data_IF_747242953008
#
_entry.id   IF_747242953008
#
_cell.length_a   1.000
_cell.length_b   1.000
_cell.length_c   1.000
_cell.angle_alpha   90.00
_cell.angle_beta   90.00
_cell.angle_gamma   90.00
#
_symmetry.space_group_name_H-M   'P 1'
#
loop_
_entity.id
_entity.type
_entity.pdbx_description
1 polymer ?
#
# COMPACT_ATOMS: atom_id res chain seq x y z
N UNK A 1 30.33 -2.46 -19.11
CA UNK A 1 31.84 -2.11 -19.36
C UNK A 1 31.90 -0.90 -19.80
N UNK A 2 32.88 -0.12 -18.51
CA UNK A 2 33.34 1.11 -19.15
C UNK A 2 34.77 1.74 -18.67
N UNK A 3 35.70 1.99 -18.66
CA UNK A 3 37.03 1.92 -18.43
C UNK A 3 37.29 3.09 -18.89
N UNK A 4 38.28 3.83 -17.91
CA UNK A 4 38.48 5.43 -17.97
C UNK A 4 39.81 5.90 -17.40
N UNK A 5 40.95 5.66 -17.36
CA UNK A 5 41.88 5.42 -16.49
C UNK A 5 42.40 6.85 -16.24
N UNK A 6 42.81 7.47 -15.45
CA UNK A 6 44.23 8.94 -15.57
C UNK A 6 44.71 8.99 -13.88
N UNK A 7 45.49 8.44 -14.07
CA UNK A 7 46.66 8.64 -12.58
C UNK A 7 47.34 9.93 -12.75
N UNK A 8 47.54 11.02 -11.27
CA UNK A 8 48.23 11.65 -10.89
C UNK A 8 48.55 12.11 -9.84
N UNK A 9 49.70 11.98 -9.09
CA UNK A 9 50.03 11.78 -7.67
C UNK A 9 50.61 13.50 -7.41
N UNK A 10 50.47 13.74 -5.63
CA UNK A 10 49.69 14.98 -5.36
C UNK A 10 51.39 15.95 -5.01
N UNK A 11 50.94 17.14 -5.44
CA UNK A 11 52.29 18.18 -5.12
C UNK A 11 51.56 19.11 -3.77
N UNK A 12 52.37 19.23 -2.68
CA UNK A 12 52.22 19.77 -1.33
C UNK A 12 52.30 21.35 -2.10
N UNK A 13 51.59 22.26 -1.41
CA UNK A 13 51.49 23.55 -1.24
C UNK A 13 51.31 24.06 -0.24
N UNK A 14 52.20 24.63 0.59
CA UNK A 14 52.68 24.61 1.79
C UNK A 14 51.03 26.67 1.86
N UNK A 15 50.65 26.32 3.11
CA UNK A 15 49.52 27.42 3.44
C UNK A 15 49.74 28.22 4.38
N UNK A 16 50.55 29.09 5.18
CA UNK A 16 50.47 30.07 6.14
C UNK A 16 49.19 30.35 6.71
N UNK A 17 49.27 30.25 8.02
CA UNK A 17 48.13 30.92 9.03
C UNK A 17 47.71 32.24 8.89
N UNK A 18 46.35 32.35 8.55
CA UNK A 18 45.85 33.43 9.10
C UNK A 18 44.99 33.29 9.72
N UNK A 19 44.54 33.96 11.00
CA UNK A 19 43.58 33.70 11.78
C UNK A 19 42.40 35.29 11.97
N UNK A 20 41.37 35.21 11.64
CA UNK A 20 39.95 35.61 11.64
C UNK A 20 39.04 34.73 12.46
N UNK A 21 38.95 34.34 13.33
CA UNK A 21 37.50 33.68 13.70
C UNK A 21 36.34 34.30 13.55
N UNK A 22 35.62 33.69 12.68
CA UNK A 22 34.00 34.23 11.94
C UNK A 22 33.27 33.54 13.36
N UNK A 23 32.37 34.30 13.43
CA UNK A 23 31.30 33.29 14.75
C UNK A 23 30.53 32.18 13.52
N UNK A 24 30.18 31.31 13.96
CA UNK A 24 29.57 30.48 12.81
C UNK A 24 28.39 30.48 13.69
N UNK A 25 27.22 31.13 12.52
CA UNK A 25 26.14 30.94 12.61
C UNK A 25 25.68 30.13 12.10
N UNK A 26 25.03 29.35 13.20
CA UNK A 26 24.22 27.57 13.06
C UNK A 26 22.92 27.77 12.65
N UNK A 27 23.50 27.52 10.64
CA UNK A 27 22.00 27.45 10.21
C UNK A 27 21.12 26.70 11.11
N UNK A 28 19.72 26.91 11.30
CA UNK A 28 18.94 26.53 11.68
C UNK A 28 18.36 25.33 11.04
N UNK A 29 18.68 23.86 11.59
CA UNK A 29 17.90 22.72 10.50
C UNK A 29 16.21 22.95 10.03
N UNK A 30 16.03 22.78 9.15
CA UNK A 30 14.55 22.98 8.76
C UNK A 30 13.39 21.92 9.97
N UNK A 31 12.71 22.68 10.55
CA UNK A 31 12.08 21.95 11.96
C UNK A 31 11.09 20.89 10.90
N UNK A 32 11.21 19.46 11.34
CA UNK A 32 10.67 18.33 10.73
C UNK A 32 9.26 18.79 11.42
N UNK A 33 8.08 18.47 10.82
CA UNK A 33 6.72 18.62 11.18
C UNK A 33 6.73 17.64 12.66
N UNK A 34 6.39 18.21 13.67
CA UNK A 34 6.00 17.62 14.88
C UNK A 34 4.79 16.46 14.77
N UNK A 35 5.26 15.04 14.77
CA UNK A 35 4.63 13.80 14.62
C UNK A 35 3.34 14.39 15.94
N UNK A 36 2.62 14.95 15.16
CA UNK A 36 1.29 15.38 16.20
C UNK A 36 0.66 13.98 16.94
N UNK A 37 1.17 13.88 18.02
CA UNK A 37 0.39 12.83 19.00
C UNK A 37 -1.07 13.11 18.75
N UNK A 38 -1.92 12.25 19.11
CA UNK A 38 -3.60 12.04 18.66
C UNK A 38 -4.02 13.49 20.26
N UNK A 39 -4.00 14.44 20.13
CA UNK A 39 -4.42 15.29 21.02
C UNK A 39 -6.11 15.47 21.51
N UNK A 40 -7.28 14.22 21.15
CA UNK A 40 -8.33 13.80 21.05
C UNK A 40 -8.70 13.08 20.97
N UNK A 41 -9.87 12.85 21.10
CA UNK A 41 -10.71 11.82 21.98
C UNK A 41 -11.83 11.46 20.36
N UNK A 42 -11.37 11.92 19.46
CA UNK A 42 -12.63 12.10 18.46
C UNK A 42 -12.79 10.94 17.54
N UNK A 43 -14.32 10.53 18.08
CA UNK A 43 -14.54 9.13 17.20
C UNK A 43 -15.67 9.57 15.91
N UNK A 44 -15.14 8.76 14.63
CA UNK A 44 -16.16 8.56 13.96
C UNK A 44 -16.80 7.62 13.48
N UNK A 45 -18.22 7.50 14.19
CA UNK A 45 -19.22 6.33 13.97
C UNK A 45 -20.03 6.51 12.69
N UNK A 46 -20.61 5.43 12.50
CA UNK A 46 -21.69 5.39 11.01
C UNK A 46 -21.71 4.37 10.35
N UNK A 47 -22.84 3.42 9.23
CA UNK A 47 -22.97 2.64 8.67
C UNK A 47 -23.07 3.11 7.50
N UNK A 48 -22.78 2.83 6.14
CA UNK A 48 -23.24 3.05 4.92
C UNK A 48 -24.07 1.86 4.28
N UNK A 49 -25.20 2.78 4.08
CA UNK A 49 -26.43 1.69 3.64
C UNK A 49 -26.41 1.60 2.15
N UNK A 50 -26.82 1.01 1.34
CA UNK A 50 -27.38 0.25 0.34
C UNK A 50 -29.16 1.38 -0.09
N UNK A 51 -28.69 2.00 -1.52
CA UNK A 51 -30.36 2.17 -1.39
C UNK A 51 -30.83 1.44 -2.86
N UNK A 52 -32.06 0.90 -3.26
CA UNK A 52 -32.24 0.60 -4.29
C UNK A 52 -31.73 -0.96 -4.38
N UNK A 53 -32.19 -1.53 -5.64
CA UNK A 53 -32.12 -2.96 -5.68
C UNK A 53 -30.59 -3.13 -6.26
N UNK A 54 -30.12 -4.39 -5.65
CA UNK A 54 -28.86 -4.34 -5.60
C UNK A 54 -28.39 -5.04 -7.22
N UNK A 55 -27.36 -4.65 -7.96
CA UNK A 55 -26.94 -5.60 -9.02
C UNK A 55 -26.53 -7.18 -8.66
N UNK A 56 -26.97 -7.73 -9.90
CA UNK A 56 -27.00 -8.70 -9.94
C UNK A 56 -25.47 -8.93 -9.68
N UNK A 57 -25.24 -10.23 -8.63
CA UNK A 57 -23.90 -10.63 -8.09
C UNK A 57 -23.54 -11.38 -9.42
N UNK A 58 -21.86 -10.98 -10.36
CA UNK A 58 -21.19 -11.69 -11.03
C UNK A 58 -20.25 -12.78 -10.93
N UNK A 59 -21.17 -14.32 -11.21
CA UNK A 59 -20.33 -15.69 -10.40
C UNK A 59 -18.88 -15.13 -11.27
N UNK A 60 -17.64 -15.72 -10.45
CA UNK A 60 -16.41 -15.75 -11.05
C UNK A 60 -16.40 -17.07 -11.22
N UNK A 61 -15.14 -17.45 -12.57
CA UNK A 61 -15.32 -18.66 -13.84
C UNK A 61 -14.25 -19.01 -13.43
N UNK A 62 -13.70 -20.17 -11.83
CA UNK A 62 -12.55 -20.31 -11.71
C UNK A 62 -12.07 -21.73 -12.28
N UNK A 63 -12.99 -22.23 -12.98
CA UNK A 63 -12.42 -23.58 -14.19
C UNK A 63 -11.36 -23.59 -14.75
N UNK A 64 -10.84 -22.17 -14.94
CA UNK A 64 -9.57 -22.34 -15.72
C UNK A 64 -8.39 -22.94 -14.90
N UNK A 65 -8.03 -22.55 -13.80
CA UNK A 65 -7.37 -22.99 -12.71
C UNK A 65 -7.54 -24.53 -11.46
N UNK A 66 -7.79 -25.04 -11.74
CA UNK A 66 -8.41 -26.32 -10.58
C UNK A 66 -8.09 -26.01 -9.39
N UNK A 67 -6.50 -25.63 -8.74
CA UNK A 67 -6.42 -25.05 -7.44
C UNK A 67 -7.69 -24.20 -7.10
N UNK A 68 -8.19 -23.03 -7.33
CA UNK A 68 -9.13 -22.42 -7.70
C UNK A 68 -10.36 -23.14 -6.98
N UNK A 69 -10.94 -23.73 -8.03
CA UNK A 69 -11.83 -24.20 -8.22
C UNK A 69 -12.24 -25.57 -6.87
N UNK A 70 -10.69 -25.97 -6.46
CA UNK A 70 -11.04 -26.68 -5.43
C UNK A 70 -10.98 -26.19 -3.81
N UNK A 71 -10.93 -24.59 -3.81
CA UNK A 71 -10.71 -24.13 -2.44
C UNK A 71 -12.31 -23.74 -2.54
N UNK A 72 -13.20 -23.69 -3.16
CA UNK A 72 -14.50 -23.66 -2.59
C UNK A 72 -15.64 -24.27 -3.42
N UNK A 73 -16.67 -24.92 -2.60
CA UNK A 73 -17.62 -25.94 -2.26
C UNK A 73 -18.83 -24.92 -3.21
N UNK A 74 -19.28 -23.47 -3.00
CA UNK A 74 -19.85 -22.83 -3.51
C UNK A 74 -19.99 -21.92 -4.70
N UNK A 75 -20.61 -21.64 -5.25
CA UNK A 75 -19.81 -20.50 -6.31
C UNK A 75 -19.63 -19.05 -5.48
N UNK A 76 -18.43 -18.76 -6.03
CA UNK A 76 -17.92 -17.24 -6.34
C UNK A 76 -18.13 -15.96 -6.86
N UNK A 77 -18.64 -14.96 -6.62
CA UNK A 77 -19.01 -14.04 -7.21
C UNK A 77 -18.25 -12.53 -6.87
N UNK A 78 -18.17 -11.80 -8.04
CA UNK A 78 -17.10 -10.94 -7.98
C UNK A 78 -17.76 -9.83 -6.75
N UNK A 79 -16.82 -9.36 -5.76
CA UNK A 79 -17.12 -8.36 -4.60
C UNK A 79 -17.52 -7.04 -5.36
N UNK A 80 -17.67 -6.59 -6.11
CA UNK A 80 -17.97 -5.48 -7.10
C UNK A 80 -19.00 -4.23 -5.91
N UNK A 81 -20.09 -4.93 -5.90
CA UNK A 81 -21.16 -4.16 -4.87
C UNK A 81 -21.62 -5.78 -3.97
N UNK A 82 -21.33 -5.62 -2.56
CA UNK A 82 -21.85 -6.54 -1.91
C UNK A 82 -22.49 -6.22 -0.35
N UNK A 83 -23.96 -6.21 -0.82
CA UNK A 83 -24.85 -5.71 0.16
C UNK A 83 -25.26 -6.50 1.31
N UNK A 84 -25.26 -6.60 2.63
CA UNK A 84 -25.44 -7.28 3.95
C UNK A 84 -26.69 -7.54 3.99
N UNK A 85 -27.08 -8.51 4.55
CA UNK A 85 -28.60 -8.78 5.00
C UNK A 85 -29.28 -7.35 5.79
N UNK A 86 -28.58 -7.03 6.36
CA UNK A 86 -29.08 -5.68 6.93
C UNK A 86 -29.24 -4.47 6.25
N UNK A 87 -29.07 -4.61 4.61
CA UNK A 87 -29.21 -3.03 3.76
C UNK A 87 -27.55 -2.19 4.02
N UNK A 88 -26.91 -3.07 4.70
CA UNK A 88 -25.20 -1.90 4.16
C UNK A 88 -24.14 -2.68 3.13
N UNK A 89 -23.23 -1.81 3.25
CA UNK A 89 -22.04 -2.38 2.46
C UNK A 89 -21.25 -3.59 2.62
N UNK A 90 -20.83 -3.99 2.48
CA UNK A 90 -19.53 -5.04 2.79
C UNK A 90 -18.64 -4.18 1.76
N UNK A 91 -16.97 -4.12 2.34
CA UNK A 91 -15.69 -3.88 1.60
C UNK A 91 -16.13 -2.04 1.23
N UNK A 92 -15.97 -1.47 2.51
CA UNK A 92 -16.44 0.05 2.27
C UNK A 92 -15.26 1.02 2.87
N UNK A 93 -14.52 1.83 1.83
CA UNK A 93 -13.56 2.57 2.49
C UNK A 93 -13.79 4.05 2.94
N UNK A 94 -13.82 4.54 3.82
CA UNK A 94 -14.13 5.88 4.60
C UNK A 94 -12.49 6.52 4.97
N UNK A 95 -12.82 7.79 3.95
CA UNK A 95 -11.31 8.98 4.59
C UNK A 95 -12.07 10.18 4.70
N UNK A 96 -11.40 10.94 5.83
CA UNK A 96 -11.27 12.35 5.71
C UNK A 96 -10.84 13.25 4.94
N UNK A 97 -11.52 14.04 4.17
CA UNK A 97 -10.91 15.07 2.97
C UNK A 97 -9.88 16.03 3.39
N UNK A 98 -10.72 16.52 4.92
CA UNK A 98 -10.31 17.82 5.03
C UNK A 98 -10.42 18.04 6.63
N UNK A 99 -10.22 18.96 6.97
CA UNK A 99 -10.08 19.42 8.39
C UNK A 99 -8.82 18.77 9.71
N UNK A 100 -7.77 17.99 8.78
CA UNK A 100 -6.83 17.80 9.56
C UNK A 100 -5.77 18.46 8.73
N UNK A 101 -5.38 19.54 8.37
CA UNK A 101 -4.08 20.38 7.55
C UNK A 101 -3.68 20.55 8.80
N UNK A 102 -1.84 20.78 8.61
CA UNK A 102 -0.67 21.01 9.17
C UNK A 102 -0.95 19.82 10.71
N UNK A 103 -1.25 18.87 10.51
CA UNK A 103 -1.82 17.61 11.63
C UNK A 103 -0.30 16.49 11.06
N UNK A 104 0.49 15.96 11.38
CA UNK A 104 0.89 14.82 11.46
C UNK A 104 0.62 13.34 12.03
N UNK A 105 0.33 12.25 11.18
CA UNK A 105 0.38 10.81 12.15
C UNK A 105 1.17 9.92 11.79
N UNK A 106 1.88 9.15 12.91
CA UNK A 106 2.51 8.41 12.69
C UNK A 106 2.21 7.30 11.98
N UNK A 107 2.74 6.72 11.11
CA UNK A 107 2.52 5.49 10.68
C UNK A 107 2.24 4.39 11.39
N UNK A 108 1.07 3.02 11.41
CA UNK A 108 0.68 2.17 12.25
C UNK A 108 2.24 1.57 12.47
N UNK A 109 2.86 0.58 13.35
CA UNK A 109 3.55 -0.32 13.34
C UNK A 109 3.34 -1.31 13.17
N UNK A 110 2.06 -1.89 13.05
CA UNK A 110 1.90 -3.45 12.69
C UNK A 110 1.43 -3.21 10.72
N UNK A 111 2.16 -4.42 10.92
CA UNK A 111 1.81 -4.52 9.18
C UNK A 111 -0.22 -4.76 8.46
N UNK A 112 -0.24 -3.26 7.64
CA UNK A 112 -1.37 -3.81 6.72
C UNK A 112 -1.24 -4.97 6.24
N UNK A 113 -1.99 -6.44 5.86
CA UNK A 113 -2.30 -7.45 5.27
C UNK A 113 -2.84 -7.28 4.00
N UNK A 114 -2.51 -7.95 2.34
CA UNK A 114 -3.07 -8.42 1.54
C UNK A 114 -2.64 -9.76 1.51
N UNK A 115 -4.03 -10.53 1.42
CA UNK A 115 -3.46 -11.83 1.36
C UNK A 115 -4.32 -12.50 -0.04
N UNK A 116 -3.56 -13.45 -0.97
CA UNK A 116 -4.52 -14.01 -2.26
C UNK A 116 -5.06 -14.89 -1.28
N UNK A 117 -6.09 -15.84 -1.47
CA UNK A 117 -6.75 -16.85 -0.62
C UNK A 117 -7.82 -16.88 -1.59
N UNK A 118 -8.16 -17.99 -1.71
CA UNK A 118 -9.52 -18.81 -2.24
C UNK A 118 -9.40 -18.26 -3.78
N UNK A 119 -8.15 -17.99 -4.18
CA UNK A 119 -8.26 -16.86 -5.47
C UNK A 119 -8.97 -15.58 -5.71
N UNK A 120 -9.18 -15.09 -4.19
CA UNK A 120 -9.50 -13.76 -4.55
C UNK A 120 -8.40 -13.28 -3.42
N UNK A 121 -8.69 -11.74 -3.29
CA UNK A 121 -8.13 -10.75 -2.82
C UNK A 121 -8.71 -10.23 -1.09
N UNK A 122 -7.89 -10.36 0.02
CA UNK A 122 -8.87 -10.69 1.17
C UNK A 122 -7.47 -9.51 2.26
N UNK A 123 -8.43 -8.71 1.93
CA UNK A 123 -9.40 -7.99 2.25
C UNK A 123 -9.59 -7.17 0.53
N UNK A 124 -10.73 -7.31 0.01
CA UNK A 124 -10.95 -6.96 -1.28
C UNK A 124 -10.61 -5.22 -1.36
N UNK A 125 -11.28 -4.42 -0.12
CA UNK A 125 -10.79 -2.92 0.09
C UNK A 125 -10.08 -3.09 1.35
N UNK A 126 -9.35 -1.83 1.44
CA UNK A 126 -8.29 -1.66 2.67
C UNK A 126 -7.54 -0.14 2.65
N UNK A 127 -7.21 0.21 3.97
CA UNK A 127 -6.40 1.33 4.37
C UNK A 127 -4.85 1.27 4.19
N UNK A 128 -4.08 1.77 4.28
CA UNK A 128 -2.74 1.97 4.72
C UNK A 128 -2.61 3.47 4.95
N UNK A 129 -1.44 3.81 5.91
CA UNK A 129 -1.04 5.05 5.74
C UNK A 129 0.28 5.00 5.11
N UNK A 130 0.81 6.51 4.76
CA UNK A 130 2.57 6.20 4.03
C UNK A 130 3.41 5.69 5.01
N UNK A 131 4.10 4.89 4.23
CA UNK A 131 5.48 4.20 5.07
C UNK A 131 5.10 3.24 5.94
N UNK A 132 3.55 2.88 6.44
CA UNK A 132 3.01 1.41 6.41
C UNK A 132 3.59 0.57 5.66
N UNK A 133 4.20 -0.76 6.79
CA UNK A 133 4.46 -1.60 5.99
C UNK A 133 3.37 -2.55 5.40
N UNK A 134 2.73 -3.24 4.08
CA UNK A 134 1.91 -3.97 3.34
C UNK A 134 2.80 -4.84 2.93
N UNK A 135 2.10 -6.08 3.79
CA UNK A 135 2.59 -7.56 3.89
C UNK A 135 1.75 -8.54 3.03
N UNK A 136 2.24 -8.43 1.99
CA UNK A 136 1.50 -9.16 0.27
C UNK A 136 1.71 -10.79 1.12
N UNK A 137 0.93 -11.72 0.96
CA UNK A 137 0.88 -13.13 1.42
C UNK A 137 0.21 -13.88 -0.16
N UNK A 138 0.81 -15.19 -0.48
CA UNK A 138 -0.02 -15.24 -1.10
C UNK A 138 -0.21 -17.18 -0.33
N UNK A 139 -1.53 -17.18 -0.09
CA UNK A 139 -2.06 -18.60 0.71
C UNK A 139 -2.63 -19.80 -0.52
N UNK A 140 -2.58 -19.52 -1.30
CA UNK A 140 -3.26 -20.52 -2.53
C UNK A 140 -2.11 -21.12 -2.92
N UNK A 141 -2.14 -22.49 -3.16
CA UNK A 141 -1.04 -23.07 -4.06
C UNK A 141 -1.30 -23.00 -5.97
N UNK A 142 -1.46 -21.77 -6.43
CA UNK A 142 -1.13 -21.55 -7.53
C UNK A 142 -0.28 -20.00 -7.22
N UNK A 143 -0.13 -20.11 -8.79
CA UNK A 143 0.97 -18.51 -9.12
C UNK A 143 -0.66 -17.52 -8.87
N UNK A 144 -0.26 -16.58 -8.71
CA UNK A 144 -1.10 -15.22 -8.16
C UNK A 144 0.15 -13.94 -8.51
N UNK A 145 -0.02 -12.94 -9.03
CA UNK A 145 0.80 -11.59 -9.10
C UNK A 145 -0.20 -10.82 -8.21
N UNK A 146 0.36 -9.81 -7.39
CA UNK A 146 -0.13 -8.50 -6.90
C UNK A 146 0.20 -6.93 -8.02
N UNK A 147 -0.62 -6.59 -9.02
CA UNK A 147 -0.13 -5.71 -9.95
C UNK A 147 -1.30 -4.65 -8.97
N UNK A 148 -0.19 -3.20 -8.16
CA UNK A 148 -0.73 -2.25 -8.11
C UNK A 148 -0.46 -0.97 -8.67
N UNK A 149 -1.42 -0.43 -9.15
CA UNK A 149 -1.19 1.04 -10.31
C UNK A 149 -0.81 2.33 -9.27
N UNK A 150 -0.50 2.17 -9.31
CA UNK A 150 0.03 3.43 -7.68
C UNK A 150 0.35 4.83 -8.80
N UNK A 151 0.09 5.77 -8.50
CA UNK A 151 0.67 7.36 -10.11
C UNK A 151 1.35 8.28 -9.04
N UNK A 152 0.96 7.79 -7.59
CA UNK A 152 2.17 8.68 -6.77
C UNK A 152 2.86 8.42 -6.16
N UNK A 153 2.98 6.91 -5.54
CA UNK A 153 4.18 6.03 -5.28
C UNK A 153 4.36 5.11 -6.11
N UNK A 154 5.63 4.71 -6.19
CA UNK A 154 6.26 3.50 -7.70
C UNK A 154 5.14 2.72 -7.39
N UNK A 155 4.55 2.23 -8.48
CA UNK A 155 3.87 1.15 -9.06
C UNK A 155 3.99 -0.25 -8.89
N UNK A 156 3.97 -0.99 -8.54
CA UNK A 156 4.39 -2.92 -8.22
C UNK A 156 4.04 -3.89 -9.16
N UNK A 157 4.23 -4.80 -9.62
CA UNK A 157 3.63 -6.07 -10.11
C UNK A 157 4.83 -6.99 -9.50
N UNK A 158 4.31 -7.88 -8.39
CA UNK A 158 4.75 -8.94 -7.99
C UNK A 158 4.09 -10.22 -8.36
N UNK A 159 5.24 -10.66 -8.59
CA UNK A 159 4.50 -12.56 -9.04
C UNK A 159 4.95 -13.14 -7.29
N UNK A 160 3.85 -13.84 -6.81
CA UNK A 160 3.47 -14.53 -5.55
C UNK A 160 3.24 -16.53 -6.23
N UNK A 161 4.51 -17.08 -6.71
CA UNK A 161 4.01 -18.31 -7.36
C UNK A 161 3.85 -19.40 -6.20
N UNK A 162 4.14 -19.49 -4.68
CA UNK A 162 4.48 -20.41 -4.31
C UNK A 162 3.28 -20.13 -2.98
N UNK A 163 2.77 -21.04 -2.14
CA UNK A 163 1.76 -21.07 -1.59
C UNK A 163 2.99 -20.72 0.31
N UNK A 164 2.14 -19.91 0.63
CA UNK A 164 3.11 -19.50 1.78
C UNK A 164 4.46 -18.02 1.42
N UNK A 165 4.35 -17.95 0.03
CA UNK A 165 5.03 -16.80 -0.10
C UNK A 165 4.49 -15.47 0.54
N UNK A 166 5.51 -14.72 1.47
CA UNK A 166 5.55 -13.12 1.79
C UNK A 166 6.01 -12.27 1.01
N UNK A 167 5.74 -11.00 1.33
CA UNK A 167 6.54 -9.93 0.49
C UNK A 167 5.93 -8.55 0.79
N UNK A 168 7.03 -7.68 1.40
CA UNK A 168 7.14 -6.35 2.12
C UNK A 168 6.78 -5.34 0.82
N UNK A 169 6.22 -4.59 1.12
CA UNK A 169 5.54 -3.09 0.42
C UNK A 169 5.33 -2.03 1.12
N UNK A 170 5.73 -0.83 0.50
CA UNK A 170 4.95 0.34 1.25
C UNK A 170 4.88 1.63 0.15
N UNK A 171 3.55 2.10 0.45
CA UNK A 171 3.60 3.48 -0.04
C UNK A 171 4.05 4.99 0.03
N UNK A 172 4.59 5.33 -0.86
CA UNK A 172 6.04 6.52 -0.73
C UNK A 172 4.60 7.75 0.27
N UNK A 173 3.81 7.89 -1.24
CA UNK A 173 2.76 9.17 -1.27
C UNK A 173 1.62 9.16 -0.87
N UNK A 174 0.58 9.51 -0.11
CA UNK A 174 -0.77 9.63 0.16
C UNK A 174 -1.74 9.57 -1.03
N UNK A 175 -2.39 8.10 -1.71
CA UNK A 175 -3.23 8.44 -2.58
C UNK A 175 -4.11 7.34 -2.23
N UNK A 176 -5.49 7.77 -2.94
CA UNK A 176 -7.02 7.03 -2.56
C UNK A 176 -7.21 6.10 -4.05
N UNK A 177 -7.84 4.96 -3.74
CA UNK A 177 -8.15 4.14 -4.51
C UNK A 177 -6.91 3.56 -5.22
N UNK A 178 -5.86 3.33 -4.98
CA UNK A 178 -4.74 2.41 -5.58
C UNK A 178 -5.66 1.29 -6.26
N UNK A 179 -5.86 1.30 -7.43
CA UNK A 179 -6.09 -0.22 -8.01
C UNK A 179 -5.17 -1.28 -7.96
N UNK A 180 -5.12 -2.48 -7.05
CA UNK A 180 -4.65 -3.75 -7.35
C UNK A 180 -5.14 -5.24 -8.36
N UNK A 181 -4.51 -5.49 -8.92
CA UNK A 181 -5.06 -6.63 -9.81
C UNK A 181 -4.29 -7.81 -9.99
N UNK A 182 -4.87 -8.90 -9.83
CA UNK A 182 -4.18 -10.50 -10.46
C UNK A 182 -3.80 -10.31 -12.07
N UNK A 183 -3.08 -10.08 -12.26
CA UNK A 183 -2.52 -10.42 -13.94
C UNK A 183 -3.00 -12.00 -14.44
N UNK A 184 -2.86 -12.59 -13.27
CA UNK A 184 -3.52 -14.33 -13.86
C UNK A 184 -4.36 -14.73 -13.63
N UNK A 185 -5.25 -13.69 -12.62
CA UNK A 185 -6.60 -14.00 -12.34
C UNK A 185 -7.28 -12.70 -12.56
N UNK A 186 -8.09 -12.71 -13.62
CA UNK A 186 -8.42 -10.94 -13.74
C UNK A 186 -9.94 -10.76 -13.29
N UNK A 187 -10.43 -11.40 -12.36
CA UNK A 187 -11.28 -11.47 -11.32
C UNK A 187 -11.21 -10.72 -10.09
N UNK A 188 -9.59 -10.81 -9.97
CA UNK A 188 -9.12 -10.30 -8.72
C UNK A 188 -8.40 -9.02 -8.43
N UNK A 189 -9.22 -8.67 -7.82
CA UNK A 189 -9.10 -6.58 -8.45
C UNK A 189 -9.62 -6.50 -6.77
#
# INVERSE_FOLDING_TARGET
>A
MAIGCGGGKPQEASAKSNTAARPLQLAQAPEDPATAQPSGSAAITGRVAFSGAPPAAERVKMDADPQCALQHTDAVHKPEVVVNANGTLKHVFVYVQQGLEGKSFAAPASAATLNQHGCMYEPHVFGVQVGQELSIVNSDATLHNVNCKATKSKPFNLAQPTKGMKTSKQFAAPEIMVKCVCNVHPWMA
#
